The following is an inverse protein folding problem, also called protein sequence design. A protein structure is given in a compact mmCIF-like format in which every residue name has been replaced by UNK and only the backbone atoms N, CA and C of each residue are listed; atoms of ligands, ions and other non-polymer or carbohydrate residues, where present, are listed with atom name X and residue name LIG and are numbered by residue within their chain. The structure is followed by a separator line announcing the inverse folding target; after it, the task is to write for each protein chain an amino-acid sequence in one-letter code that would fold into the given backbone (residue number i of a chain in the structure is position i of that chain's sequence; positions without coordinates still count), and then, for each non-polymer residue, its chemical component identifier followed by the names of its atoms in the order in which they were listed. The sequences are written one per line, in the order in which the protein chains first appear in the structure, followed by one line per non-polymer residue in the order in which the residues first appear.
data_IF_301628087780
#
_entry.id   IF_301628087780
#
_cell.length_a   1.000
_cell.length_b   1.000
_cell.length_c   1.000
_cell.angle_alpha   90.00
_cell.angle_beta   90.00
_cell.angle_gamma   90.00
#
_symmetry.space_group_name_H-M   'P 1'
#
loop_
_entity.id
_entity.type
_entity.pdbx_description
1 polymer ?
#
# COMPACT_ATOMS: atom_id res chain seq x y z
N UNK A 1 44.86 -18.72 23.39
CA UNK A 1 43.64 -19.35 23.17
C UNK A 1 42.17 -18.14 23.06
N UNK A 2 43.27 -17.27 22.29
CA UNK A 2 42.05 -15.94 21.94
C UNK A 2 41.09 -15.27 21.04
N UNK A 3 40.18 -16.13 20.73
CA UNK A 3 39.27 -16.03 20.64
C UNK A 3 38.00 -15.00 21.81
N UNK A 4 38.99 -13.75 21.71
CA UNK A 4 38.11 -13.12 23.02
C UNK A 4 37.42 -12.25 22.55
N UNK A 5 35.99 -12.19 23.19
CA UNK A 5 34.47 -11.80 23.40
C UNK A 5 34.17 -11.25 21.95
N UNK A 6 34.80 -10.24 21.90
CA UNK A 6 34.73 -9.42 20.36
C UNK A 6 34.26 -10.67 18.93
N UNK A 7 34.80 -11.86 19.22
CA UNK A 7 34.81 -12.47 18.00
C UNK A 7 32.95 -13.44 18.47
N UNK A 8 32.93 -14.01 19.55
CA UNK A 8 31.90 -14.24 19.99
C UNK A 8 30.73 -13.34 20.00
N UNK A 9 30.76 -11.92 20.35
CA UNK A 9 30.39 -10.48 19.69
C UNK A 9 29.56 -10.64 18.56
N UNK A 10 29.85 -10.56 17.40
CA UNK A 10 30.52 -10.75 16.37
C UNK A 10 29.66 -11.51 15.67
N UNK A 11 29.97 -12.53 15.99
CA UNK A 11 29.16 -14.17 15.90
C UNK A 11 27.94 -14.13 16.36
N UNK A 12 27.37 -13.52 17.46
CA UNK A 12 25.81 -13.34 17.92
C UNK A 12 25.23 -12.41 17.11
N UNK A 13 25.95 -11.21 16.79
CA UNK A 13 25.15 -10.11 16.12
C UNK A 13 24.97 -10.74 14.74
N UNK A 14 26.12 -11.70 13.87
CA UNK A 14 25.78 -11.97 12.59
C UNK A 14 24.72 -13.19 12.67
N UNK A 15 24.76 -14.15 13.60
CA UNK A 15 23.28 -15.21 13.97
C UNK A 15 22.65 -14.22 14.11
N UNK A 16 22.07 -13.20 14.92
CA UNK A 16 20.79 -12.07 14.62
C UNK A 16 20.38 -11.88 13.69
N UNK A 17 21.01 -11.07 12.79
CA UNK A 17 20.74 -10.77 11.48
C UNK A 17 20.68 -11.67 10.78
N UNK A 18 21.16 -12.69 10.89
CA UNK A 18 20.99 -14.02 9.90
C UNK A 18 19.05 -14.34 10.20
N UNK A 19 19.22 -15.12 11.26
CA UNK A 19 17.94 -15.29 11.85
C UNK A 19 16.73 -14.22 11.56
N UNK A 20 16.84 -12.93 11.83
CA UNK A 20 15.93 -11.86 11.51
C UNK A 20 15.64 -11.53 10.06
N UNK A 21 16.94 -11.88 8.78
CA UNK A 21 16.82 -11.78 7.68
C UNK A 21 15.66 -13.37 7.06
N UNK A 22 15.65 -14.48 7.64
CA UNK A 22 14.80 -15.11 7.70
C UNK A 22 13.44 -14.75 8.22
N UNK A 23 13.12 -14.82 9.59
CA UNK A 23 11.56 -13.80 10.22
C UNK A 23 11.34 -12.75 9.44
N UNK A 24 11.85 -11.68 9.15
CA UNK A 24 11.76 -10.42 8.16
C UNK A 24 10.61 -10.95 7.01
N UNK A 25 11.55 -11.75 6.40
CA UNK A 25 11.21 -12.22 5.02
C UNK A 25 9.86 -12.89 4.87
N UNK A 26 9.61 -14.14 6.24
CA UNK A 26 8.66 -14.91 6.20
C UNK A 26 7.33 -13.91 6.58
N UNK A 27 7.64 -12.85 7.81
CA UNK A 27 6.83 -11.86 7.81
C UNK A 27 6.01 -11.12 6.94
N UNK A 28 6.87 -10.33 6.41
CA UNK A 28 6.82 -10.30 4.84
C UNK A 28 5.89 -10.59 3.70
N UNK A 29 6.35 -11.75 3.76
CA UNK A 29 5.22 -12.94 2.60
C UNK A 29 3.76 -13.06 3.22
N UNK A 30 3.72 -13.34 4.71
CA UNK A 30 2.06 -13.23 5.33
C UNK A 30 1.97 -12.11 5.06
N UNK A 31 2.54 -10.89 5.73
CA UNK A 31 1.59 -9.77 5.39
C UNK A 31 1.12 -9.56 4.13
N UNK A 32 1.92 -9.53 3.07
CA UNK A 32 1.73 -9.35 1.70
C UNK A 32 0.42 -10.33 1.24
N UNK A 33 0.62 -11.53 1.44
CA UNK A 33 -0.95 -12.21 1.60
C UNK A 33 -2.09 -11.79 1.96
N UNK A 34 -1.70 -11.01 3.35
CA UNK A 34 -2.92 -10.66 3.72
C UNK A 34 -3.66 -9.33 2.90
N UNK A 35 -2.40 -8.72 3.02
CA UNK A 35 -3.08 -7.35 2.02
C UNK A 35 -3.58 -7.78 0.73
N UNK A 36 -2.92 -8.82 -0.30
CA UNK A 36 -3.63 -8.87 -1.66
C UNK A 36 -4.84 -9.73 -1.96
N UNK A 37 -5.37 -10.02 -0.45
CA UNK A 37 -6.50 -10.73 -0.08
C UNK A 37 -7.61 -9.39 0.31
N UNK A 38 -6.99 -8.75 0.87
CA UNK A 38 -8.02 -7.32 1.07
C UNK A 38 -8.01 -6.70 0.25
N UNK A 39 -7.15 -6.16 -0.33
CA UNK A 39 -7.24 -5.86 -2.01
C UNK A 39 -8.26 -6.35 -2.91
N UNK A 40 -7.88 -7.87 -2.89
CA UNK A 40 -8.63 -8.39 -4.23
C UNK A 40 -10.67 -8.45 -3.15
N UNK A 41 -10.63 -8.46 -2.13
CA UNK A 41 -12.12 -8.61 -1.56
C UNK A 41 -12.61 -7.07 -1.50
N UNK A 42 -11.84 -6.05 -2.11
CA UNK A 42 -12.27 -4.79 -2.40
C UNK A 42 -12.64 -4.39 -3.50
N UNK A 43 -12.03 -5.57 -4.68
CA UNK A 43 -11.72 -4.90 -6.35
C UNK A 43 -13.47 -4.87 -6.96
N UNK A 44 -14.28 -5.91 -6.64
CA UNK A 44 -15.55 -5.99 -7.72
C UNK A 44 -16.41 -4.50 -7.34
N UNK A 45 -16.04 -3.92 -7.13
CA UNK A 45 -16.57 -2.28 -6.82
C UNK A 45 -16.10 -1.35 -7.75
N UNK A 46 -14.79 -2.31 -8.29
CA UNK A 46 -14.01 -1.46 -9.44
C UNK A 46 -14.37 -2.07 -10.77
N UNK A 47 -14.37 -3.37 -11.16
CA UNK A 47 -14.29 -4.11 -12.14
C UNK A 47 -14.51 -5.92 -11.49
N UNK A 48 -14.86 -6.63 -12.71
CA UNK A 48 -14.43 -7.58 -12.87
C UNK A 48 -12.86 -8.04 -12.79
N UNK A 49 -12.91 -9.44 -12.99
CA UNK A 49 -11.07 -10.14 -12.71
C UNK A 49 -10.13 -8.74 -12.57
N UNK A 50 -9.23 -9.64 -11.93
CA UNK A 50 -8.01 -9.01 -11.23
C UNK A 50 -6.49 -9.95 -11.53
N UNK A 51 -5.59 -9.33 -12.07
CA UNK A 51 -4.45 -9.76 -12.28
C UNK A 51 -3.47 -9.37 -11.16
N UNK A 52 -2.73 -10.16 -10.26
CA UNK A 52 -1.96 -9.77 -9.25
C UNK A 52 -0.18 -9.86 -10.28
N UNK A 53 0.28 -8.69 -10.00
CA UNK A 53 1.53 -8.88 -10.46
C UNK A 53 2.82 -8.73 -8.97
N UNK A 54 3.40 -9.37 -8.69
CA UNK A 54 4.43 -9.23 -7.93
C UNK A 54 5.61 -8.15 -8.56
N UNK A 55 6.44 -7.39 -7.50
CA UNK A 55 6.93 -6.24 -7.36
C UNK A 55 8.40 -6.65 -6.80
N UNK A 56 9.34 -6.62 -7.30
CA UNK A 56 10.95 -6.30 -6.68
C UNK A 56 10.89 -7.65 -6.09
N UNK A 57 10.78 -8.95 -6.67
CA UNK A 57 11.50 -10.32 -6.48
C UNK A 57 10.34 -10.50 -5.29
N UNK A 58 8.78 -10.14 -4.92
CA UNK A 58 7.86 -10.21 -3.93
C UNK A 58 7.71 -10.36 -3.36
N UNK A 59 9.04 -9.22 -2.03
CA UNK A 59 8.66 -9.10 -1.37
C UNK A 59 8.80 -7.26 -0.86
N UNK A 60 9.11 -6.61 -2.00
CA UNK A 60 8.66 -5.18 -2.70
C UNK A 60 7.33 -4.51 -2.20
N UNK A 61 6.28 -5.19 -2.92
CA UNK A 61 5.39 -4.89 -3.04
C UNK A 61 4.22 -5.86 -4.21
N UNK A 62 2.78 -5.56 -4.49
CA UNK A 62 2.36 -6.16 -5.51
C UNK A 62 1.95 -5.14 -6.07
N UNK A 63 1.17 -5.15 -7.76
CA UNK A 63 0.57 -4.57 -8.13
C UNK A 63 -0.43 -5.21 -8.81
N UNK A 64 -2.22 -4.83 -8.53
CA UNK A 64 -3.37 -5.62 -8.91
C UNK A 64 -3.85 -4.24 -9.72
N UNK A 65 -3.97 -5.17 -11.30
CA UNK A 65 -4.97 -4.25 -12.01
C UNK A 65 -6.54 -5.26 -12.12
N UNK A 66 -7.55 -4.47 -12.55
CA UNK A 66 -8.50 -4.51 -12.88
C UNK A 66 -8.77 -5.24 -14.35
N UNK A 67 -8.96 -6.57 -14.49
CA UNK A 67 -9.74 -6.93 -16.08
C UNK A 67 -10.42 -6.57 -16.53
N UNK A 68 -11.66 -6.01 -16.11
CA UNK A 68 -12.87 -5.72 -16.62
C UNK A 68 -13.43 -4.45 -15.78
N UNK A 69 -13.07 -3.47 -16.20
CA UNK A 69 -13.24 -2.51 -15.29
C UNK A 69 -15.14 -1.98 -15.78
N UNK A 70 -15.76 -1.72 -14.40
CA UNK A 70 -16.82 -1.27 -14.27
C UNK A 70 -17.22 -0.49 -15.24
N UNK A 71 -18.54 -0.03 -15.22
CA UNK A 71 -19.39 1.22 -15.71
C UNK A 71 -18.34 3.00 -15.57
N UNK A 72 -17.96 3.84 -16.55
CA UNK A 72 -17.31 4.91 -16.23
C UNK A 72 -16.22 4.95 -15.86
N UNK A 73 -15.53 3.54 -15.90
CA UNK A 73 -13.99 3.57 -15.34
C UNK A 73 -13.30 3.14 -16.62
N UNK A 74 -11.97 3.29 -16.92
CA UNK A 74 -11.23 2.99 -18.29
C UNK A 74 -10.25 1.74 -17.68
N UNK A 75 -9.42 2.22 -16.92
CA UNK A 75 -8.93 1.23 -16.17
C UNK A 75 -8.55 1.85 -14.69
N UNK A 76 -8.45 0.41 -13.84
CA UNK A 76 -8.34 0.94 -12.56
C UNK A 76 -6.89 -0.39 -11.91
N UNK A 77 -5.99 0.42 -10.88
CA UNK A 77 -4.57 -0.20 -10.75
C UNK A 77 -4.98 -0.01 -9.51
N UNK A 78 -4.51 -0.95 -8.33
CA UNK A 78 -4.14 -1.01 -7.43
C UNK A 78 -2.22 -1.37 -6.73
N UNK A 79 -1.82 -0.65 -6.33
CA UNK A 79 -0.12 -0.65 -6.27
C UNK A 79 0.14 -0.67 -4.66
N UNK A 80 0.31 -1.61 -3.91
CA UNK A 80 1.13 -2.11 -2.84
C UNK A 80 2.15 -1.98 -2.73
N UNK A 81 3.02 -1.82 -1.95
CA UNK A 81 3.94 -1.15 -1.30
C UNK A 81 4.50 -1.56 0.49
N UNK A 82 5.12 -3.12 0.33
CA UNK A 82 5.35 -3.34 1.68
C UNK A 82 6.71 -2.70 2.69
N UNK A 83 6.38 -2.21 3.43
CA UNK A 83 7.60 -2.05 3.99
C UNK A 83 9.03 -3.27 4.25
N UNK A 84 10.20 -2.92 4.13
CA UNK A 84 11.25 -3.69 3.84
C UNK A 84 11.67 -4.34 5.09
N UNK A 85 11.20 -5.23 5.50
CA UNK A 85 11.12 -6.10 7.45
C UNK A 85 12.88 -6.87 7.10
N UNK A 86 13.49 -7.10 5.81
CA UNK A 86 14.14 -8.36 6.25
C UNK A 86 15.61 -7.25 6.30
N UNK A 87 15.46 -6.17 7.16
CA UNK A 87 17.02 -5.05 7.69
C UNK A 87 16.29 -4.76 8.73
N UNK A 88 16.83 -5.41 9.88
CA UNK A 88 16.18 -5.39 11.42
C UNK A 88 16.56 -3.57 11.24
N UNK A 89 17.83 -2.81 11.20
CA UNK A 89 17.94 -1.50 11.43
C UNK A 89 17.13 -0.61 11.04
N UNK A 90 17.09 -0.86 9.69
CA UNK A 90 16.05 0.22 8.38
C UNK A 90 15.01 -0.44 8.83
N UNK A 91 14.18 -1.48 9.23
CA UNK A 91 12.82 -1.55 9.98
C UNK A 91 12.66 -0.57 11.02
N UNK A 92 13.45 -0.53 12.06
CA UNK A 92 13.03 -0.26 13.12
C UNK A 92 13.42 1.20 12.95
N UNK A 93 14.34 2.02 11.89
CA UNK A 93 14.13 3.74 11.76
C UNK A 93 12.77 3.52 10.63
N UNK A 94 12.48 2.86 10.14
CA UNK A 94 11.30 3.67 9.50
C UNK A 94 9.87 3.14 10.54
N UNK A 95 9.66 2.07 11.21
CA UNK A 95 8.42 2.01 11.90
C UNK A 95 8.62 3.14 12.81
N UNK A 96 9.76 4.06 13.56
CA UNK A 96 9.95 5.42 14.61
C UNK A 96 9.70 6.12 13.75
N UNK A 97 9.95 6.37 12.34
CA UNK A 97 9.26 7.47 11.43
C UNK A 97 7.94 7.58 10.78
N UNK A 98 7.07 6.37 11.63
CA UNK A 98 5.67 5.83 11.49
C UNK A 98 5.44 5.96 9.89
N UNK A 99 6.38 4.92 9.06
CA UNK A 99 6.27 4.58 7.60
C UNK A 99 5.65 3.17 7.68
N UNK A 100 4.27 2.89 7.17
CA UNK A 100 3.91 1.72 7.08
C UNK A 100 4.02 1.21 5.68
N UNK A 101 3.23 -0.02 5.62
CA UNK A 101 3.03 -0.18 3.85
C UNK A 101 1.77 0.30 3.39
N UNK A 102 2.62 1.03 1.62
CA UNK A 102 1.44 1.75 1.07
C UNK A 102 0.86 1.54 0.27
N UNK A 103 -0.21 1.72 -0.13
CA UNK A 103 -1.54 1.49 -1.22
C UNK A 103 -1.62 2.81 -1.59
N UNK A 104 -1.90 2.57 -2.91
CA UNK A 104 -1.72 3.71 -4.41
C UNK A 104 -3.00 2.67 -4.98
N UNK A 105 -4.46 3.88 -5.01
CA UNK A 105 -5.28 3.25 -5.62
C UNK A 105 -5.17 4.42 -6.77
N UNK A 106 -5.00 3.92 -8.15
CA UNK A 106 -5.17 4.37 -9.75
C UNK A 106 -6.19 4.18 -10.28
N UNK A 107 -7.23 5.04 -10.55
CA UNK A 107 -8.36 4.86 -11.29
C UNK A 107 -8.76 5.96 -12.40
N UNK A 108 -8.04 5.40 -13.72
CA UNK A 108 -8.45 6.05 -14.70
C UNK A 108 -10.22 5.74 -15.34
N UNK A 109 -10.82 7.43 -15.69
CA UNK A 109 -12.13 7.49 -16.20
C UNK A 109 -12.26 7.54 -17.59
N UNK A 110 -13.70 6.89 -18.11
CA UNK A 110 -14.01 7.91 -19.44
C UNK A 110 -13.98 9.18 -19.50
N UNK A 111 -14.49 10.14 -18.33
CA UNK A 111 -14.70 11.20 -18.52
C UNK A 111 -14.10 11.86 -17.79
N UNK A 112 -13.79 13.34 -17.68
CA UNK A 112 -12.91 14.00 -16.35
C UNK A 112 -13.88 14.01 -15.47
N UNK A 113 -12.83 13.51 -14.31
CA UNK A 113 -13.38 13.88 -12.79
C UNK A 113 -13.49 15.32 -12.36
N UNK A 114 -14.45 15.06 -11.64
CA UNK A 114 -14.21 16.73 -11.11
C UNK A 114 -13.32 17.48 -10.57
N UNK A 115 -12.71 18.48 -10.57
CA UNK A 115 -11.61 19.00 -9.54
C UNK A 115 -11.50 18.71 -8.39
N UNK A 116 -10.67 17.62 -7.65
CA UNK A 116 -10.65 17.52 -5.83
C UNK A 116 -9.55 17.15 -6.10
N UNK A 117 -8.61 18.54 -5.38
CA UNK A 117 -7.34 18.11 -4.55
C UNK A 117 -7.53 18.19 -3.23
N UNK A 118 -7.38 17.18 -2.30
CA UNK A 118 -6.76 16.57 -1.24
C UNK A 118 -5.56 16.51 -0.79
N UNK A 119 -4.55 17.25 -0.26
CA UNK A 119 -3.44 17.56 0.06
C UNK A 119 -3.60 16.81 1.84
N UNK A 120 -2.95 15.92 2.05
CA UNK A 120 -3.19 15.43 2.68
C UNK A 120 -2.38 15.85 4.72
N UNK A 121 -2.93 16.96 4.85
CA UNK A 121 -3.08 17.85 6.06
C UNK A 121 -4.02 16.75 7.20
N UNK A 122 -3.31 16.71 8.55
CA UNK A 122 -3.97 16.04 9.21
C UNK A 122 -5.54 16.62 9.81
N UNK A 123 -5.98 17.14 8.74
CA UNK A 123 -7.47 18.05 8.91
C UNK A 123 -8.34 16.49 8.02
N UNK A 124 -7.23 16.56 7.42
CA UNK A 124 -8.41 15.92 6.03
C UNK A 124 -8.15 14.83 6.08
N UNK A 125 -6.91 13.63 6.55
CA UNK A 125 -6.77 12.05 7.17
C UNK A 125 -7.63 12.15 8.34
N UNK A 126 -7.89 13.12 9.14
CA UNK A 126 -9.26 12.73 10.29
C UNK A 126 -10.16 12.78 10.00
N UNK A 127 -11.25 13.35 8.62
CA UNK A 127 -12.05 13.11 7.91
C UNK A 127 -12.32 11.76 7.30
N UNK A 128 -11.93 11.83 7.17
CA UNK A 128 -11.93 10.05 6.29
C UNK A 128 -11.71 8.96 7.13
N UNK A 129 -11.17 8.91 8.10
CA UNK A 129 -10.43 8.25 9.02
C UNK A 129 -9.26 7.13 8.56
N UNK A 130 -8.59 7.86 7.63
CA UNK A 130 -7.66 6.98 7.04
C UNK A 130 -6.01 7.69 7.13
N UNK A 131 -5.44 6.91 7.59
CA UNK A 131 -4.36 7.14 8.11
C UNK A 131 -3.03 7.64 6.99
N UNK A 132 -2.23 9.24 6.92
CA UNK A 132 -1.73 9.78 5.94
C UNK A 132 -2.52 9.78 4.41
N UNK A 133 -3.56 9.76 4.30
CA UNK A 133 -4.52 10.03 2.60
C UNK A 133 -3.94 11.21 1.92
N UNK A 134 -3.76 11.10 0.78
CA UNK A 134 -3.23 11.93 -0.61
C UNK A 134 -4.23 11.58 -1.44
N UNK A 135 -4.88 12.77 -2.06
CA UNK A 135 -5.47 12.45 -2.92
C UNK A 135 -5.04 13.63 -4.29
N UNK A 136 -4.97 13.03 -5.44
CA UNK A 136 -3.98 13.56 -6.61
C UNK A 136 -5.67 13.20 -7.90
N UNK A 137 -6.35 14.40 -8.37
CA UNK A 137 -6.68 14.31 -9.63
C UNK A 137 -6.02 14.95 -10.42
N UNK A 138 -6.19 14.21 -11.62
CA UNK A 138 -5.50 15.28 -12.56
C UNK A 138 -6.64 15.56 -13.96
N UNK A 139 -6.77 16.42 -14.64
CA UNK A 139 -7.86 16.39 -15.95
C UNK A 139 -7.12 16.45 -16.99
N UNK A 140 -6.15 16.26 -17.28
CA UNK A 140 -5.68 16.30 -18.66
C UNK A 140 -5.46 14.52 -19.43
N UNK A 141 -5.03 13.79 -18.38
CA UNK A 141 -5.55 12.47 -18.30
C UNK A 141 -6.25 12.07 -16.81
N UNK A 142 -7.53 12.01 -17.75
CA UNK A 142 -9.12 11.88 -16.04
C UNK A 142 -8.52 10.75 -15.23
N UNK A 143 -7.51 10.87 -14.50
CA UNK A 143 -7.07 9.97 -13.22
C UNK A 143 -7.51 10.87 -12.10
N UNK A 144 -7.89 9.73 -11.16
CA UNK A 144 -7.91 10.13 -9.53
C UNK A 144 -6.68 8.93 -9.01
N UNK A 145 -6.11 9.37 -8.35
CA UNK A 145 -4.93 8.84 -7.43
C UNK A 145 -5.24 8.53 -6.30
N UNK A 146 -5.61 7.81 -5.33
CA UNK A 146 -5.65 8.12 -3.83
C UNK A 146 -4.34 7.30 -3.08
N UNK A 147 -3.06 7.64 -2.24
CA UNK A 147 -2.42 7.39 -1.45
C UNK A 147 -2.60 7.32 -0.36
N UNK A 148 -2.34 6.06 0.22
CA UNK A 148 -2.45 6.04 1.88
C UNK A 148 -1.68 5.29 2.38
N UNK A 149 -1.43 4.93 3.84
CA UNK A 149 -0.91 4.40 4.68
C UNK A 149 -1.29 2.96 5.63
N UNK A 150 -1.48 2.03 5.54
CA UNK A 150 -1.95 0.72 6.24
C UNK A 150 -1.21 0.03 7.11
N UNK A 151 -1.47 0.40 8.21
CA UNK A 151 -0.72 -0.73 9.46
C UNK A 151 -1.32 -2.04 9.57
N UNK A 152 -0.89 -2.77 10.13
CA UNK A 152 -1.47 -4.30 10.46
C UNK A 152 -2.73 -4.26 11.50
N UNK A 153 -3.74 -4.19 11.37
CA UNK A 153 -5.43 -4.17 11.45
C UNK A 153 -6.22 -3.73 10.70
N UNK A 154 -5.38 -2.17 9.79
CA UNK A 154 -6.51 -1.16 9.22
C UNK A 154 -6.27 -1.43 8.12
N UNK A 155 -6.95 -2.72 7.58
CA UNK A 155 -7.06 -3.23 6.09
C UNK A 155 -8.29 -2.76 5.73
N UNK A 156 -9.26 -2.33 6.50
CA UNK A 156 -10.54 -1.81 6.01
C UNK A 156 -10.36 -0.43 5.38
N UNK A 157 -9.08 0.14 5.73
CA UNK A 157 -8.81 1.46 5.41
C UNK A 157 -8.68 1.44 3.60
N UNK A 158 -8.22 0.16 3.27
CA UNK A 158 -8.44 -0.40 1.42
C UNK A 158 -9.95 0.22 1.24
N UNK A 159 -11.11 -0.72 2.19
CA UNK A 159 -12.20 -0.88 1.69
C UNK A 159 -12.60 0.79 1.57
N UNK A 160 -12.63 1.48 2.36
CA UNK A 160 -12.76 3.15 2.34
C UNK A 160 -12.19 4.09 1.53
N UNK A 161 -11.18 3.99 1.09
CA UNK A 161 -10.35 4.43 0.17
C UNK A 161 -10.91 4.13 -1.22
N UNK A 162 -11.18 2.78 -2.07
CA UNK A 162 -11.71 2.56 -2.75
C UNK A 162 -12.66 3.20 -3.03
N UNK A 163 -13.69 3.36 -2.27
CA UNK A 163 -15.30 3.88 -1.96
C UNK A 163 -15.12 5.39 -2.34
N UNK A 164 -14.09 5.92 -1.88
CA UNK A 164 -14.19 7.56 -2.20
C UNK A 164 -13.87 7.53 -3.82
N UNK A 165 -12.24 6.71 -4.25
CA UNK A 165 -12.03 6.09 -5.64
C UNK A 165 -13.22 6.83 -6.37
N UNK A 166 -13.91 6.01 -6.36
CA UNK A 166 -15.43 5.30 -7.22
C UNK A 166 -16.21 6.36 -7.06
N UNK A 167 -16.67 6.95 -6.21
CA UNK A 167 -17.73 7.91 -5.90
C UNK A 167 -16.65 9.77 -6.82
N UNK A 168 -15.61 9.71 -6.47
CA UNK A 168 -15.04 10.74 -7.28
C UNK A 168 -14.73 10.51 -8.33
N UNK A 169 -14.58 9.39 -8.98
CA UNK A 169 -14.59 9.09 -10.70
C UNK A 169 -15.72 9.29 -11.31
N UNK A 170 -16.88 8.86 -10.36
CA UNK A 170 -18.77 8.48 -10.96
C UNK A 170 -18.83 10.89 -10.58
N UNK A 171 -17.87 11.10 -9.93
CA UNK A 171 -18.73 12.71 -9.82
C UNK A 171 -19.72 12.70 -8.79
N UNK A 172 -20.14 11.50 -8.04
CA UNK A 172 -20.93 11.51 -6.73
C UNK A 172 -20.18 12.26 -5.61
N UNK A 173 -19.24 12.51 -4.91
CA UNK A 173 -18.49 13.33 -4.21
C UNK A 173 -17.62 14.04 -4.95
N UNK A 174 -17.70 15.33 -3.93
CA UNK A 174 -16.75 16.61 -4.22
C UNK A 174 -16.25 16.39 -2.72
N UNK A 175 -14.74 16.65 -3.00
CA UNK A 175 -13.83 17.27 -1.88
C UNK A 175 -13.70 18.79 -1.80
#
# INVERSE_FOLDING_TARGET
MAVTLLDQVAAAIALVFVLWLFAGRYWNRRRAGRLARAVLRALPALGSGASLRPLGGGSGGFLVEVGEPGPGIRSAQLLCLLEPRDFPLAWAWTCLRGRRDQIIVRVDGERAPAPARVEGGPQGSARLGIGRLVVSTQRVSPHVQISFSVAPGEEEDIARARKLAARLIRGEARL
#
